data_IF_363939560292
#
_entry.id   IF_363939560292
#
_cell.length_a   1.000
_cell.length_b   1.000
_cell.length_c   1.000
_cell.angle_alpha   90.00
_cell.angle_beta   90.00
_cell.angle_gamma   90.00
#
_symmetry.space_group_name_H-M   'P 1'
#
loop_
_entity.id
_entity.type
_entity.pdbx_description
1 polymer ?
#
# COMPACT_ATOMS: atom_id res chain seq x y z
N UNK A 1 -36.27 73.13 29.33
CA UNK A 1 -34.64 72.88 29.50
C UNK A 1 -34.99 71.11 29.90
N UNK A 2 -34.64 70.21 28.84
CA UNK A 2 -34.20 68.94 29.02
C UNK A 2 -36.10 67.86 29.22
N UNK A 3 -36.22 67.21 28.60
CA UNK A 3 -35.55 65.87 28.19
C UNK A 3 -36.23 65.22 26.77
N UNK A 4 -35.30 64.82 25.81
CA UNK A 4 -36.27 64.19 24.21
C UNK A 4 -35.62 62.50 24.78
N UNK A 5 -36.78 62.14 25.03
CA UNK A 5 -37.05 60.61 24.67
C UNK A 5 -36.38 60.08 23.77
N UNK A 6 -35.38 59.65 23.98
CA UNK A 6 -34.88 58.29 22.56
C UNK A 6 -35.46 57.28 23.26
N UNK A 7 -36.42 56.65 22.45
CA UNK A 7 -37.28 54.92 22.11
C UNK A 7 -36.16 54.40 21.01
N UNK A 8 -35.45 53.82 21.87
CA UNK A 8 -34.10 53.01 20.62
C UNK A 8 -35.25 51.62 20.80
N UNK A 9 -35.86 51.34 19.67
CA UNK A 9 -36.42 50.11 19.08
C UNK A 9 -34.91 48.55 19.06
N UNK A 10 -34.98 48.07 19.80
CA UNK A 10 -34.17 46.62 19.70
C UNK A 10 -34.97 45.69 19.16
N UNK A 11 -34.03 45.62 17.21
CA UNK A 11 -34.77 44.70 16.43
C UNK A 11 -33.82 43.37 16.80
N UNK A 12 -34.47 42.16 17.50
CA UNK A 12 -33.34 40.82 17.79
C UNK A 12 -33.40 40.24 16.22
N UNK A 13 -32.92 40.50 16.30
CA UNK A 13 -32.50 39.08 14.68
C UNK A 13 -31.99 37.82 15.37
N UNK A 14 -33.09 36.60 15.63
CA UNK A 14 -32.73 35.54 15.73
C UNK A 14 -32.09 34.94 14.68
N UNK A 15 -30.56 34.41 14.72
CA UNK A 15 -30.11 33.98 13.64
C UNK A 15 -30.23 32.67 13.99
N UNK A 16 -30.63 31.75 13.59
CA UNK A 16 -30.93 30.36 13.33
C UNK A 16 -29.90 29.81 12.63
N UNK A 17 -28.65 29.38 13.00
CA UNK A 17 -28.07 28.42 12.74
C UNK A 17 -27.98 27.02 12.40
N UNK A 18 -28.77 26.53 11.25
CA UNK A 18 -29.43 25.42 11.26
C UNK A 18 -27.91 24.74 10.63
N UNK A 19 -27.22 24.03 11.48
CA UNK A 19 -26.08 23.35 11.79
C UNK A 19 -26.82 21.77 10.88
N UNK A 20 -26.29 22.16 9.43
CA UNK A 20 -26.93 21.27 8.86
C UNK A 20 -25.81 19.75 8.87
N UNK A 21 -25.54 18.88 10.20
CA UNK A 21 -24.65 18.08 9.98
C UNK A 21 -25.05 17.48 8.88
N UNK A 22 -23.86 17.30 8.34
CA UNK A 22 -23.49 15.72 7.35
C UNK A 22 -23.85 14.62 8.01
N UNK A 23 -24.34 13.69 7.51
CA UNK A 23 -24.00 12.41 8.30
C UNK A 23 -22.29 12.39 8.10
N UNK A 24 -21.58 11.82 8.99
CA UNK A 24 -20.29 11.42 9.37
C UNK A 24 -20.79 9.68 8.37
N UNK A 25 -20.58 9.70 7.79
CA UNK A 25 -20.50 8.44 6.47
C UNK A 25 -19.49 7.30 7.11
N UNK A 26 -19.53 6.74 8.23
CA UNK A 26 -17.99 5.81 8.48
C UNK A 26 -17.67 4.90 7.33
N UNK A 27 -16.71 6.01 7.03
CA UNK A 27 -16.10 5.25 5.44
C UNK A 27 -15.48 4.12 5.92
N UNK A 28 -15.73 2.71 5.71
CA UNK A 28 -15.62 1.74 6.39
C UNK A 28 -13.54 1.83 5.52
N UNK A 29 -12.80 1.00 6.54
CA UNK A 29 -11.62 1.32 5.67
C UNK A 29 -10.86 0.40 4.95
N UNK A 30 -10.32 0.87 4.02
CA UNK A 30 -9.78 0.48 2.72
C UNK A 30 -8.90 -0.97 3.14
N UNK A 31 -9.26 -1.74 2.02
CA UNK A 31 -8.53 -3.26 2.32
C UNK A 31 -7.51 -3.04 1.44
N UNK A 32 -5.85 -3.52 1.69
CA UNK A 32 -4.74 -4.06 0.96
C UNK A 32 -5.57 -5.81 0.43
N UNK A 33 -5.40 -6.20 -0.70
CA UNK A 33 -5.72 -7.57 -0.57
C UNK A 33 -4.39 -8.43 -0.96
N UNK A 34 -3.54 -8.30 -1.24
CA UNK A 34 -1.89 -8.84 -0.99
C UNK A 34 -2.13 -10.54 -0.15
N UNK A 35 -2.21 -11.40 -0.45
CA UNK A 35 -2.65 -12.91 0.36
C UNK A 35 -1.12 -12.67 1.14
N UNK A 36 -1.83 -13.90 2.07
CA UNK A 36 -0.42 -14.28 3.15
C UNK A 36 0.30 -14.94 2.44
N UNK A 37 1.69 -14.89 3.03
CA UNK A 37 2.86 -14.98 2.79
C UNK A 37 2.68 -17.00 2.64
N UNK A 38 3.01 -17.18 2.01
CA UNK A 38 2.52 -18.86 2.21
C UNK A 38 4.02 -19.45 2.50
N UNK A 39 3.94 -20.89 3.02
CA UNK A 39 5.34 -21.42 3.89
C UNK A 39 7.00 -21.25 2.95
N UNK A 40 6.70 -21.11 1.40
CA UNK A 40 7.83 -20.67 0.81
C UNK A 40 8.28 -19.30 1.09
N UNK A 41 7.75 -18.45 0.73
CA UNK A 41 8.31 -17.22 1.06
C UNK A 41 8.88 -16.88 2.35
N UNK A 42 8.01 -17.49 3.56
CA UNK A 42 8.17 -16.97 5.26
C UNK A 42 9.98 -18.34 4.95
N UNK A 43 9.87 -19.13 4.27
CA UNK A 43 10.89 -19.84 4.58
C UNK A 43 12.43 -19.01 4.48
N UNK A 44 12.08 -18.16 2.96
CA UNK A 44 12.98 -17.69 1.89
C UNK A 44 13.41 -15.94 2.87
N UNK A 45 12.05 -15.59 3.74
CA UNK A 45 12.34 -14.53 4.30
C UNK A 45 13.48 -14.57 5.74
N UNK A 46 12.85 -16.11 6.26
CA UNK A 46 13.71 -16.46 7.58
C UNK A 46 15.40 -16.48 6.90
N UNK A 47 15.69 -16.80 5.77
CA UNK A 47 16.96 -17.02 5.35
C UNK A 47 17.61 -15.47 5.58
N UNK A 48 16.73 -14.83 4.12
CA UNK A 48 16.99 -13.15 4.42
C UNK A 48 17.65 -13.08 5.80
N UNK A 49 16.46 -12.74 7.06
CA UNK A 49 16.74 -12.13 7.95
C UNK A 49 18.07 -13.01 8.68
N UNK A 50 18.25 -14.21 8.40
CA UNK A 50 19.59 -14.98 8.80
C UNK A 50 20.95 -14.00 8.19
N UNK A 51 21.16 -14.55 7.08
CA UNK A 51 22.06 -12.87 6.39
C UNK A 51 21.84 -12.18 7.33
N UNK A 52 21.10 -11.16 7.47
CA UNK A 52 20.91 -9.83 8.13
C UNK A 52 21.82 -9.73 9.16
N UNK A 53 21.98 -11.19 9.97
CA UNK A 53 22.68 -11.07 11.18
C UNK A 53 23.91 -11.01 10.88
N UNK A 54 23.72 -11.97 10.02
CA UNK A 54 25.85 -12.49 9.77
C UNK A 54 26.34 -11.52 9.13
N UNK A 55 25.40 -10.73 8.50
CA UNK A 55 26.24 -9.70 7.40
C UNK A 55 26.86 -8.08 7.99
N UNK A 56 26.05 -8.07 9.59
CA UNK A 56 26.67 -7.10 10.43
C UNK A 56 27.61 -7.08 11.14
N UNK A 57 28.52 -8.72 10.90
CA UNK A 57 29.77 -9.39 11.57
C UNK A 57 30.92 -9.36 10.33
N UNK A 58 30.42 -8.96 9.05
CA UNK A 58 31.71 -9.17 8.05
C UNK A 58 32.01 -8.07 7.09
N UNK A 59 32.92 -7.46 7.66
CA UNK A 59 33.37 -6.26 6.67
C UNK A 59 33.75 -6.09 5.46
N UNK A 60 33.27 -6.97 3.99
CA UNK A 60 33.42 -7.11 2.95
C UNK A 60 32.02 -7.53 2.34
N UNK A 61 31.68 -6.48 1.19
CA UNK A 61 32.06 -5.49 0.47
C UNK A 61 30.76 -4.55 0.64
N UNK A 62 30.86 -3.55 1.50
CA UNK A 62 29.73 -2.43 1.81
C UNK A 62 29.29 -1.47 0.69
N UNK A 63 30.20 -2.10 -0.42
CA UNK A 63 29.69 -0.73 -1.36
C UNK A 63 28.60 -1.20 -2.51
N UNK A 64 28.59 -2.67 -2.65
CA UNK A 64 28.01 -3.41 -3.66
C UNK A 64 26.63 -3.58 -2.99
N UNK A 65 26.62 -3.84 -1.67
CA UNK A 65 25.40 -3.88 -0.81
C UNK A 65 24.40 -2.62 -1.02
N UNK A 66 25.29 -1.48 -0.79
CA UNK A 66 24.35 0.27 -0.68
C UNK A 66 24.34 0.68 -2.42
N UNK A 67 24.85 -0.23 -3.19
CA UNK A 67 24.72 1.01 -4.64
C UNK A 67 23.07 0.77 -4.81
N UNK A 68 22.67 2.05 -5.71
CA UNK A 68 21.28 2.16 -6.28
C UNK A 68 20.57 1.45 -6.62
N UNK A 69 19.85 1.25 -6.14
CA UNK A 69 18.66 -0.49 -7.06
C UNK A 69 17.71 0.43 -8.13
N UNK A 70 18.26 0.49 -9.46
CA UNK A 70 17.30 0.82 -10.07
C UNK A 70 16.72 -0.41 -10.60
N UNK A 71 15.00 0.11 -11.03
CA UNK A 71 13.98 -1.47 -11.10
C UNK A 71 13.27 0.02 -12.30
N UNK A 72 13.40 -1.19 -13.53
CA UNK A 72 12.49 -0.89 -14.67
C UNK A 72 11.15 -0.83 -14.10
N UNK A 73 10.51 0.05 -14.48
CA UNK A 73 8.63 0.47 -14.09
C UNK A 73 7.93 0.63 -15.10
N UNK A 74 6.56 0.11 -15.10
CA UNK A 74 5.33 0.48 -16.33
C UNK A 74 4.50 0.25 -15.43
N UNK A 75 3.64 1.90 -15.77
CA UNK A 75 2.64 1.96 -15.56
C UNK A 75 1.58 1.73 -16.40
N UNK A 76 0.49 0.82 -15.94
CA UNK A 76 -0.57 0.31 -17.31
C UNK A 76 -1.90 0.80 -16.66
N UNK A 77 -2.34 1.67 -17.09
CA UNK A 77 -3.60 2.73 -16.74
C UNK A 77 -4.32 1.51 -17.31
N UNK A 78 -5.68 1.04 -16.78
CA UNK A 78 -6.39 0.21 -16.76
C UNK A 78 -7.83 0.64 -17.18
N UNK A 79 -9.33 1.28 -17.50
CA UNK A 79 -9.85 2.08 -17.25
C UNK A 79 -11.25 1.08 -17.40
N UNK A 80 -12.17 0.80 -17.05
CA UNK A 80 -13.89 1.09 -17.71
C UNK A 80 -14.16 2.07 -18.84
N UNK A 81 -15.21 1.97 -20.18
CA UNK A 81 -15.67 2.86 -20.54
C UNK A 81 -16.26 3.95 -20.09
N UNK A 82 -17.09 3.76 -18.81
CA UNK A 82 -17.17 4.50 -18.08
C UNK A 82 -16.16 6.00 -17.41
N UNK A 83 -15.37 5.21 -17.07
CA UNK A 83 -13.84 5.92 -16.80
C UNK A 83 -12.60 5.84 -17.24
N UNK A 84 -12.94 6.21 -18.64
CA UNK A 84 -11.91 6.37 -19.27
C UNK A 84 -10.91 7.35 -19.26
N UNK A 85 -11.61 8.72 -19.14
CA UNK A 85 -11.24 9.78 -18.80
C UNK A 85 -10.66 10.19 -17.16
N UNK A 86 -10.75 9.50 -16.07
CA UNK A 86 -10.65 9.30 -14.88
C UNK A 86 -8.81 9.75 -14.42
N UNK A 87 -8.34 8.97 -14.98
CA UNK A 87 -6.91 9.05 -14.95
C UNK A 87 -6.04 10.18 -15.62
N UNK A 88 -5.93 11.11 -15.18
CA UNK A 88 -4.88 12.06 -15.80
C UNK A 88 -3.23 12.11 -15.77
N UNK A 89 -2.80 12.68 -16.23
CA UNK A 89 -1.26 12.87 -16.14
C UNK A 89 -0.57 12.99 -15.16
N UNK A 90 -1.67 14.40 -14.81
CA UNK A 90 -0.96 14.88 -13.07
C UNK A 90 -0.96 13.59 -12.25
N UNK A 91 -2.41 13.11 -12.39
CA UNK A 91 -2.58 11.45 -11.16
C UNK A 91 -0.94 10.73 -11.38
N UNK A 92 -0.52 10.37 -12.50
CA UNK A 92 0.65 9.48 -13.23
C UNK A 92 1.94 10.14 -12.58
N UNK A 93 2.51 11.15 -13.12
CA UNK A 93 3.63 11.94 -13.01
C UNK A 93 3.48 11.99 -11.44
N UNK A 94 2.61 12.65 -10.44
CA UNK A 94 2.31 12.55 -8.76
C UNK A 94 2.53 11.47 -8.43
N UNK A 95 2.00 10.27 -8.95
CA UNK A 95 2.25 9.22 -8.09
C UNK A 95 3.74 8.49 -8.53
N UNK A 96 4.39 9.01 -9.31
CA UNK A 96 5.62 8.54 -9.27
C UNK A 96 6.64 9.29 -8.78
N UNK A 97 6.47 10.63 -8.39
CA UNK A 97 7.04 11.52 -7.68
C UNK A 97 6.71 10.73 -6.44
N UNK A 98 5.64 10.47 -6.03
CA UNK A 98 5.86 10.25 -4.47
C UNK A 98 6.08 8.94 -3.98
N UNK A 99 6.06 8.27 -5.08
CA UNK A 99 6.55 6.52 -4.95
C UNK A 99 8.68 6.90 -5.05
N UNK A 100 8.61 7.74 -6.46
CA UNK A 100 10.28 7.97 -5.87
C UNK A 100 10.66 8.14 -4.45
N UNK A 101 10.18 9.64 -4.38
CA UNK A 101 10.68 10.27 -2.77
C UNK A 101 10.37 9.21 -1.59
N UNK A 102 9.22 8.54 -1.64
CA UNK A 102 9.57 7.45 -0.33
C UNK A 102 10.38 5.84 -0.55
N UNK A 103 10.92 5.67 -1.65
CA UNK A 103 11.70 4.70 -1.39
C UNK A 103 13.46 5.32 -1.99
N UNK A 104 13.51 6.61 -1.61
CA UNK A 104 14.53 7.63 -1.84
C UNK A 104 15.95 6.97 -0.83
N UNK A 105 15.49 6.82 0.16
CA UNK A 105 16.22 6.14 1.53
C UNK A 105 16.55 5.00 1.60
N UNK A 106 16.15 4.46 1.27
CA UNK A 106 16.37 2.54 0.49
C UNK A 106 17.82 2.79 -0.49
N UNK A 107 17.78 3.67 -1.05
CA UNK A 107 18.60 3.77 -2.67
C UNK A 107 17.75 3.06 -2.82
N UNK A 108 16.76 2.90 -3.43
CA UNK A 108 15.58 2.09 -4.44
C UNK A 108 15.38 3.32 -5.55
N UNK A 109 14.90 3.28 -6.98
CA UNK A 109 14.75 4.17 -7.85
C UNK A 109 14.04 3.73 -9.18
N UNK A 110 12.69 4.23 -8.91
CA UNK A 110 11.85 3.59 -10.11
C UNK A 110 11.67 4.57 -11.21
N UNK A 111 12.77 3.55 -12.02
CA UNK A 111 13.01 4.37 -13.48
C UNK A 111 11.49 3.85 -14.75
N UNK A 112 10.35 4.73 -14.78
CA UNK A 112 9.05 4.95 -15.58
C UNK A 112 9.77 4.27 -16.87
N UNK A 113 9.47 3.38 -18.14
CA UNK A 113 9.95 2.93 -19.09
C UNK A 113 9.06 3.38 -20.00
N UNK A 114 7.37 3.52 -19.44
CA UNK A 114 6.47 4.16 -20.41
C UNK A 114 4.98 4.36 -19.75
N UNK A 115 4.26 4.56 -20.17
CA UNK A 115 2.78 4.70 -19.38
C UNK A 115 1.88 4.23 -20.49
N UNK A 116 1.16 2.71 -20.06
CA UNK A 116 -0.02 2.71 -21.36
C UNK A 116 -0.99 2.52 -20.99
N UNK A 117 -2.25 3.30 -21.91
CA UNK A 117 -3.27 2.83 -21.34
C UNK A 117 -4.63 2.42 -22.33
N UNK A 118 -5.62 1.71 -21.40
CA UNK A 118 -6.11 0.68 -22.02
C UNK A 118 -7.51 0.98 -21.83
N UNK A 119 -8.59 0.35 -22.75
CA UNK A 119 -10.03 0.70 -22.35
C UNK A 119 -10.40 -0.79 -22.00
N UNK A 120 -10.68 -1.52 -20.72
CA UNK A 120 -11.39 -2.69 -20.87
C UNK A 120 -12.11 -2.84 -19.64
N UNK A 121 -13.52 -3.17 -19.36
CA UNK A 121 -14.50 -3.42 -18.67
C UNK A 121 -14.17 -4.59 -17.62
N UNK A 122 -13.84 -5.71 -17.90
CA UNK A 122 -13.36 -6.38 -17.56
C UNK A 122 -12.27 -6.30 -16.43
N UNK A 123 -11.10 -6.01 -17.65
CA UNK A 123 -9.50 -6.08 -16.86
C UNK A 123 -9.73 -4.82 -15.52
N UNK A 124 -10.46 -3.71 -16.12
CA UNK A 124 -10.69 -2.50 -14.91
C UNK A 124 -11.10 -3.31 -13.55
N UNK A 125 -11.95 -4.13 -13.75
CA UNK A 125 -12.79 -4.58 -12.78
C UNK A 125 -12.20 -5.90 -12.11
N UNK A 126 -10.87 -6.35 -12.07
CA UNK A 126 -10.25 -7.32 -11.94
C UNK A 126 -10.80 -8.77 -12.54
N UNK A 127 -11.50 -8.38 -13.44
CA UNK A 127 -12.71 -9.98 -14.05
C UNK A 127 -11.75 -10.87 -14.57
N UNK A 128 -10.16 -10.71 -15.30
CA UNK A 128 -9.70 -11.48 -15.77
C UNK A 128 -8.06 -10.96 -15.46
N UNK A 129 -7.64 -11.00 -14.46
CA UNK A 129 -5.82 -10.71 -14.05
C UNK A 129 -5.18 -11.28 -14.93
N UNK A 130 -5.25 -12.79 -15.00
CA UNK A 130 -4.13 -13.72 -15.72
C UNK A 130 -4.03 -13.33 -17.56
N UNK A 131 -5.46 -13.03 -18.23
CA UNK A 131 -5.13 -12.17 -19.78
C UNK A 131 -4.28 -10.77 -19.48
N UNK A 132 -4.90 -9.72 -18.83
CA UNK A 132 -4.44 -8.67 -18.70
C UNK A 132 -3.10 -8.84 -18.68
N UNK A 133 -2.18 -9.38 -17.56
CA UNK A 133 -1.13 -9.28 -17.07
C UNK A 133 -0.26 -9.76 -18.30
N UNK A 134 -1.07 -11.05 -18.95
CA UNK A 134 -0.34 -11.75 -20.16
C UNK A 134 -0.27 -10.90 -21.33
N UNK A 135 -1.18 -10.12 -21.30
CA UNK A 135 -1.39 -9.49 -22.55
C UNK A 135 -0.16 -8.08 -22.01
N UNK A 136 -0.31 -7.58 -20.91
CA UNK A 136 0.05 -6.05 -20.55
C UNK A 136 1.60 -5.54 -19.94
N UNK A 137 1.99 -7.28 -19.32
CA UNK A 137 3.29 -7.19 -18.41
C UNK A 137 4.64 -7.01 -19.56
N UNK A 138 5.24 -6.33 -18.92
CA UNK A 138 6.79 -6.11 -19.88
C UNK A 138 8.12 -5.99 -18.85
N UNK A 139 9.22 -6.89 -19.74
CA UNK A 139 10.21 -6.61 -18.93
C UNK A 139 10.19 -8.54 -18.28
N UNK A 140 11.25 -8.48 -17.36
CA UNK A 140 11.63 -9.80 -16.84
C UNK A 140 11.08 -9.79 -15.81
N UNK A 141 11.64 -10.61 -14.67
CA UNK A 141 11.19 -10.74 -13.22
C UNK A 141 11.29 -9.67 -12.38
N UNK A 142 12.61 -8.80 -12.59
CA UNK A 142 13.05 -7.66 -12.53
C UNK A 142 12.40 -6.46 -12.36
N UNK A 143 11.49 -6.33 -12.97
CA UNK A 143 10.39 -5.05 -14.09
C UNK A 143 9.48 -4.77 -13.10
N UNK A 144 8.95 -3.65 -12.49
CA UNK A 144 8.22 -3.53 -11.69
C UNK A 144 7.09 -3.22 -12.95
N UNK A 145 5.86 -3.96 -13.04
CA UNK A 145 4.77 -3.49 -13.82
C UNK A 145 4.10 -2.93 -12.57
N UNK A 146 2.98 -1.78 -12.74
CA UNK A 146 1.97 -1.35 -11.76
C UNK A 146 0.54 -1.55 -12.50
N UNK A 147 -0.32 -1.63 -12.54
CA UNK A 147 -1.87 -1.62 -13.03
C UNK A 147 -2.73 -1.24 -12.52
N UNK A 148 -3.01 0.37 -12.46
CA UNK A 148 -3.79 0.89 -12.16
C UNK A 148 -5.39 1.25 -12.87
N UNK A 149 -6.19 0.15 -11.82
CA UNK A 149 -7.61 -0.02 -12.28
C UNK A 149 -8.69 1.09 -11.80
N UNK A 150 -9.68 1.51 -12.90
CA UNK A 150 -10.29 2.61 -12.39
C UNK A 150 -11.58 1.93 -11.13
N UNK A 151 -11.81 0.62 -11.80
CA UNK A 151 -13.06 0.36 -10.85
C UNK A 151 -12.69 -1.01 -10.15
N UNK A 152 -11.01 -1.00 -9.87
CA UNK A 152 -11.05 -2.36 -8.72
C UNK A 152 -11.76 -2.97 -8.22
N UNK A 153 -11.74 -4.41 -8.49
CA UNK A 153 -12.64 -5.26 -7.14
C UNK A 153 -11.82 -6.18 -6.34
N UNK A 154 -12.21 -6.66 -5.54
CA UNK A 154 -11.52 -8.27 -4.93
C UNK A 154 -12.43 -9.19 -5.69
N UNK A 155 -11.00 -10.24 -6.42
CA UNK A 155 -11.27 -11.37 -7.34
C UNK A 155 -12.10 -12.30 -6.33
N UNK A 156 -13.17 -13.17 -7.19
CA UNK A 156 -13.83 -14.53 -6.13
C UNK A 156 -12.81 -15.15 -5.49
N UNK A 157 -12.99 -15.26 -4.23
CA UNK A 157 -11.59 -16.21 -3.16
C UNK A 157 -10.44 -15.26 -2.84
N UNK A 158 -10.11 -14.20 -3.60
CA UNK A 158 -9.41 -12.94 -2.95
C UNK A 158 -9.85 -12.44 -1.88
N UNK A 159 -10.28 -13.21 -0.79
CA UNK A 159 -9.78 -12.47 0.70
C UNK A 159 -8.81 -12.03 1.07
N UNK A 160 -8.57 -10.57 0.55
CA UNK A 160 -7.48 -10.13 1.31
C UNK A 160 -7.56 -10.54 2.90
N UNK A 161 -6.87 -9.81 3.86
CA UNK A 161 -6.63 -9.88 4.90
C UNK A 161 -7.66 -8.77 5.86
N UNK A 162 -8.88 -9.55 5.17
CA UNK A 162 -10.54 -9.26 6.01
C UNK A 162 -10.29 -9.83 7.52
N UNK A 163 -10.23 -8.57 8.23
CA UNK A 163 -10.34 -9.34 9.59
C UNK A 163 -11.50 -10.26 9.99
N UNK A 164 -11.31 -11.47 9.57
CA UNK A 164 -12.21 -12.67 10.11
C UNK A 164 -11.35 -13.27 11.87
N UNK A 165 -10.35 -12.54 12.29
CA UNK A 165 -9.96 -12.14 13.57
C UNK A 165 -11.02 -10.82 14.01
N UNK A 166 -12.02 -11.26 14.71
CA UNK A 166 -13.14 -10.43 16.00
C UNK A 166 -13.82 -9.35 15.01
N UNK A 167 -14.43 -9.44 14.15
CA UNK A 167 -15.98 -8.89 14.47
C UNK A 167 -16.60 -8.14 12.94
N UNK A 168 -15.97 -8.55 12.10
CA UNK A 168 -16.39 -8.20 10.53
C UNK A 168 -17.30 -9.06 10.36
N UNK A 169 -18.89 -8.72 10.32
CA UNK A 169 -20.06 -9.43 10.10
C UNK A 169 -19.58 -9.61 8.23
N UNK A 170 -19.75 -10.94 7.85
CA UNK A 170 -20.00 -11.33 6.77
C UNK A 170 -20.90 -11.20 6.14
N UNK A 171 -21.47 -9.99 5.73
CA UNK A 171 -22.41 -9.26 5.39
C UNK A 171 -22.43 -9.12 3.73
N UNK A 172 -23.03 -9.59 2.96
CA UNK A 172 -22.95 -9.64 1.39
C UNK A 172 -22.60 -8.01 0.98
N UNK A 173 -22.50 -7.54 1.73
CA UNK A 173 -22.86 -6.18 1.07
C UNK A 173 -20.36 -5.77 0.85
N UNK A 174 -20.05 -6.22 0.16
CA UNK A 174 -19.20 -5.57 -0.91
C UNK A 174 -18.05 -4.19 -0.52
N UNK A 175 -18.89 -3.61 0.17
CA UNK A 175 -18.41 -1.97 0.53
C UNK A 175 -17.21 -1.49 1.37
N UNK A 176 -16.98 -3.01 1.36
CA UNK A 176 -14.85 -2.46 1.79
C UNK A 176 -14.36 -2.53 0.40
N UNK A 177 -14.36 -1.81 -0.05
CA UNK A 177 -13.63 -1.34 -1.60
C UNK A 177 -11.92 -2.23 -1.33
N UNK A 178 -11.62 -2.87 -2.27
CA UNK A 178 -10.19 -3.61 -2.30
C UNK A 178 -9.53 -2.38 -2.68
N UNK A 179 -8.23 -1.66 -2.16
CA UNK A 179 -7.34 -0.78 -2.96
C UNK A 179 -6.45 -1.01 -3.50
N UNK A 180 -6.03 -2.06 -3.56
CA UNK A 180 -5.00 -2.36 -4.02
C UNK A 180 -4.72 -4.19 -3.44
N UNK A 181 -3.58 -4.78 -4.31
CA UNK A 181 -2.98 -6.04 -3.78
C UNK A 181 -1.51 -6.00 -4.98
N UNK A 182 -0.61 -6.46 -4.43
CA UNK A 182 0.77 -6.69 -5.19
C UNK A 182 0.60 -8.60 -5.02
N UNK A 183 1.69 -9.33 -5.62
CA UNK A 183 2.29 -10.25 -5.71
C UNK A 183 3.72 -9.91 -4.69
N UNK A 184 4.03 -10.81 -3.21
CA UNK A 184 5.26 -11.25 -3.13
C UNK A 184 6.34 -11.43 -3.64
N UNK A 185 7.61 -11.84 -3.48
CA UNK A 185 8.80 -12.27 -4.61
C UNK A 185 8.69 -13.47 -4.20
N UNK A 186 8.40 -14.57 -5.49
CA UNK A 186 8.79 -15.92 -5.60
C UNK A 186 9.89 -16.54 -5.60
N UNK A 187 10.21 -17.06 -4.23
CA UNK A 187 11.34 -17.69 -4.67
C UNK A 187 11.68 -18.92 -5.27
N UNK A 188 10.73 -19.40 -6.22
CA UNK A 188 10.63 -20.53 -6.90
C UNK A 188 11.69 -19.85 -8.34
N UNK A 189 11.33 -18.78 -8.60
CA UNK A 189 11.51 -18.17 -10.06
C UNK A 189 12.82 -17.87 -9.76
N UNK A 190 14.13 -18.48 -11.19
CA UNK A 190 14.89 -17.68 -11.70
C UNK A 190 15.10 -17.15 -13.11
N UNK A 191 16.75 -17.37 -13.08
CA UNK A 191 16.97 -16.51 -14.48
C UNK A 191 16.68 -17.64 -15.96
N UNK A 192 16.51 -18.74 -15.69
CA UNK A 192 15.63 -19.39 -16.62
C UNK A 192 14.32 -19.67 -16.71
N UNK A 193 13.77 -18.96 -15.67
CA UNK A 193 12.12 -19.18 -15.52
C UNK A 193 11.12 -18.75 -16.70
N UNK A 194 10.16 -19.39 -17.12
CA UNK A 194 9.64 -18.59 -18.82
C UNK A 194 8.78 -17.87 -18.06
N UNK A 195 8.10 -17.05 -18.82
CA UNK A 195 7.43 -15.70 -18.59
C UNK A 195 6.44 -16.02 -18.07
N UNK A 196 5.58 -17.25 -18.09
CA UNK A 196 4.11 -17.68 -17.79
C UNK A 196 4.64 -17.91 -16.31
N UNK A 197 5.99 -18.49 -15.84
CA UNK A 197 6.24 -18.20 -14.88
C UNK A 197 5.85 -17.50 -13.51
N UNK A 198 6.19 -16.11 -13.74
CA UNK A 198 6.25 -14.58 -13.65
C UNK A 198 5.47 -13.95 -13.77
N UNK A 199 4.30 -14.15 -14.60
CA UNK A 199 3.24 -13.67 -15.68
C UNK A 199 2.33 -12.60 -14.28
N UNK A 200 1.93 -13.06 -13.38
CA UNK A 200 1.18 -12.85 -12.49
C UNK A 200 1.83 -11.56 -11.63
N UNK A 201 2.98 -11.41 -11.46
CA UNK A 201 3.84 -10.91 -10.44
C UNK A 201 3.66 -9.21 -11.22
N UNK A 202 3.71 -8.33 -9.76
CA UNK A 202 3.60 -6.91 -9.87
C UNK A 202 1.88 -6.67 -9.25
N UNK A 203 1.46 -5.51 -9.24
CA UNK A 203 0.66 -4.53 -8.42
C UNK A 203 -0.52 -3.87 -8.89
N UNK A 204 -1.64 -4.35 -8.69
CA UNK A 204 -3.20 -3.75 -9.23
C UNK A 204 -3.64 -2.84 -8.32
N UNK A 205 -3.90 -1.49 -8.58
CA UNK A 205 -4.24 -0.49 -7.64
C UNK A 205 -5.25 -0.01 -7.93
N UNK A 206 -6.36 0.53 -7.14
CA UNK A 206 -7.49 1.38 -7.34
C UNK A 206 -6.88 2.75 -7.92
N UNK A 207 -7.00 3.11 -9.20
CA UNK A 207 -6.53 4.20 -9.78
C UNK A 207 -6.87 5.57 -8.56
N UNK A 208 -8.49 5.18 -8.04
CA UNK A 208 -8.97 6.50 -7.29
C UNK A 208 -8.25 6.91 -6.01
N UNK A 209 -7.13 5.81 -5.62
CA UNK A 209 -5.99 5.96 -4.58
C UNK A 209 -4.45 7.34 -4.89
N UNK A 210 -4.79 7.24 -6.13
CA UNK A 210 -3.59 8.58 -6.76
C UNK A 210 -3.90 9.35 -6.44
N UNK A 211 -2.33 10.72 -6.16
CA UNK A 211 -2.51 11.53 -5.67
C UNK A 211 -3.54 12.24 -6.62
N UNK A 212 -4.45 13.19 -5.83
CA UNK A 212 -5.58 13.58 -7.14
C UNK A 212 -6.90 12.75 -7.41
N UNK A 213 -6.72 11.77 -6.92
CA UNK A 213 -7.87 10.84 -7.11
C UNK A 213 -9.14 11.38 -5.99
N UNK A 214 -10.10 10.55 -6.15
CA UNK A 214 -11.20 10.53 -5.93
C UNK A 214 -11.70 10.37 -4.29
N UNK A 215 -10.79 9.02 -4.17
CA UNK A 215 -11.42 8.39 -2.83
C UNK A 215 -10.56 9.32 -1.21
N UNK A 216 -11.41 9.99 -1.06
CA UNK A 216 -10.91 10.87 0.37
C UNK A 216 -10.20 9.55 1.16
N UNK A 217 -9.50 10.53 1.94
CA UNK A 217 -8.26 9.90 2.87
C UNK A 217 -7.19 8.50 2.43
N UNK A 218 -7.42 8.22 0.99
CA UNK A 218 -6.29 7.19 0.36
C UNK A 218 -5.88 8.00 -1.34
N UNK A 219 -6.23 9.15 -1.48
CA UNK A 219 -5.76 9.63 -2.52
C UNK A 219 -4.73 10.72 -2.66
N UNK A 220 -3.29 10.29 -2.10
CA UNK A 220 -2.30 10.80 -2.06
C UNK A 220 -1.14 9.76 -2.29
N UNK A 221 -1.70 8.75 -2.82
CA UNK A 221 -0.77 7.36 -3.51
C UNK A 221 -0.02 6.85 -2.42
N UNK A 222 -0.80 6.57 -1.45
CA UNK A 222 -0.08 6.05 -0.21
C UNK A 222 -0.26 4.30 -0.21
N UNK A 223 -1.62 4.03 -1.29
CA UNK A 223 -2.03 2.70 -1.42
C UNK A 223 -0.59 1.65 -2.20
N UNK A 224 -0.33 2.42 -3.30
CA UNK A 224 0.76 2.11 -4.13
C UNK A 224 2.43 2.35 -3.56
N UNK A 225 2.14 2.86 -2.81
CA UNK A 225 3.18 2.29 -2.05
C UNK A 225 3.37 1.39 -1.07
N UNK A 226 2.40 1.11 -0.42
CA UNK A 226 2.24 -0.18 0.72
C UNK A 226 1.95 -1.38 -0.14
N UNK A 227 1.65 -1.23 -1.71
CA UNK A 227 1.66 -2.69 -2.08
C UNK A 227 2.92 -2.73 -2.98
N UNK A 228 3.53 -1.37 -3.00
CA UNK A 228 4.87 -1.92 -4.11
C UNK A 228 5.61 -2.47 -2.97
N UNK A 229 5.67 -1.98 -1.60
CA UNK A 229 6.49 -2.30 -0.31
C UNK A 229 6.07 -3.87 -0.29
N UNK A 230 5.27 -4.57 -0.51
CA UNK A 230 4.79 -5.98 -0.52
C UNK A 230 5.63 -6.56 -1.83
N UNK A 231 5.71 -5.85 -2.97
CA UNK A 231 6.66 -6.54 -4.06
C UNK A 231 7.71 -6.60 -3.95
N UNK A 232 8.82 -5.54 -2.92
CA UNK A 232 9.79 -5.60 -2.46
C UNK A 232 10.06 -6.61 -1.09
N UNK A 233 8.96 -7.29 -0.69
CA UNK A 233 9.18 -8.18 0.28
C UNK A 233 8.71 -7.98 1.40
N UNK A 234 7.81 -6.79 1.48
CA UNK A 234 7.42 -6.10 3.17
C UNK A 234 6.26 -6.71 3.93
N UNK A 235 6.01 -7.39 4.39
CA UNK A 235 4.97 -7.69 5.43
C UNK A 235 4.25 -6.50 5.97
N UNK A 236 2.99 -6.76 6.41
CA UNK A 236 2.38 -5.69 7.35
C UNK A 236 2.68 -5.45 9.00
N UNK A 237 2.83 -5.07 8.74
CA UNK A 237 3.73 -4.35 10.32
C UNK A 237 2.48 -4.81 11.66
N UNK A 238 1.46 -5.35 11.64
CA UNK A 238 0.80 -5.99 11.93
C UNK A 238 0.67 -7.62 11.50
N UNK A 239 1.64 -7.70 11.00
CA UNK A 239 1.33 -9.44 10.77
C UNK A 239 1.31 -10.63 11.51
N UNK A 240 0.91 -11.53 11.50
CA UNK A 240 0.52 -12.57 12.84
C UNK A 240 -0.62 -12.09 13.45
N UNK A 241 -1.13 -10.96 13.36
CA UNK A 241 -1.83 -10.20 14.39
C UNK A 241 -1.99 -10.73 16.09
N UNK A 242 -0.86 -10.52 16.71
CA UNK A 242 -0.60 -11.15 17.87
C UNK A 242 0.15 -9.99 18.51
N UNK A 243 0.58 -10.38 20.13
CA UNK A 243 1.26 -9.59 20.91
C UNK A 243 2.02 -10.33 21.92
N UNK A 244 2.05 -11.58 21.05
CA UNK A 244 3.34 -13.20 21.88
C UNK A 244 4.36 -12.29 21.48
N UNK A 245 5.51 -12.95 22.70
CA UNK A 245 6.82 -11.91 22.24
C UNK A 245 7.62 -13.49 20.90
N UNK A 246 7.22 -14.56 21.30
CA UNK A 246 7.17 -15.65 20.13
C UNK A 246 6.73 -15.60 18.60
N UNK A 247 5.75 -14.74 18.67
CA UNK A 247 5.03 -14.39 17.26
C UNK A 247 6.52 -13.61 16.12
N UNK A 248 6.46 -13.67 15.37
CA UNK A 248 7.86 -13.31 15.19
C UNK A 248 7.44 -11.82 13.90
N UNK A 249 6.03 -11.32 13.82
CA UNK A 249 5.31 -10.35 13.56
C UNK A 249 5.73 -10.24 12.14
N UNK A 250 5.84 -9.13 11.57
CA UNK A 250 6.48 -8.94 9.86
C UNK A 250 8.07 -9.05 9.80
N UNK A 251 8.49 -9.82 10.42
CA UNK A 251 10.19 -10.43 10.59
C UNK A 251 10.75 -9.18 10.44
N UNK A 252 10.45 -8.15 10.99
CA UNK A 252 11.87 -6.91 11.12
C UNK A 252 11.72 -6.44 12.90
N UNK A 253 12.63 -5.90 12.95
CA UNK A 253 13.09 -6.19 14.03
C UNK A 253 12.58 -4.50 14.97
N UNK A 254 13.10 -3.65 13.93
CA UNK A 254 12.62 -1.78 14.62
C UNK A 254 11.35 -1.67 14.39
N UNK A 255 9.99 -2.76 14.09
CA UNK A 255 8.88 -2.07 13.86
C UNK A 255 8.27 -2.78 14.68
N UNK A 256 7.41 -1.84 15.82
CA UNK A 256 6.93 -2.14 17.18
C UNK A 256 5.84 -3.59 16.90
N UNK A 257 5.71 -4.54 17.70
CA UNK A 257 4.51 -5.65 17.81
C UNK A 257 3.58 -5.03 17.54
N UNK A 258 2.50 -5.42 16.95
CA UNK A 258 1.34 -5.06 16.43
C UNK A 258 0.20 -6.21 16.54
N UNK A 259 -0.65 -6.17 17.13
CA UNK A 259 -2.32 -7.15 17.08
C UNK A 259 -3.40 -6.63 16.18
N UNK A 260 -3.05 -5.45 16.00
CA UNK A 260 -4.52 -5.20 14.77
C UNK A 260 -4.01 -3.53 14.41
N UNK A 261 -4.01 -3.95 13.05
CA UNK A 261 -3.83 -3.05 12.25
C UNK A 261 -4.54 -1.58 12.72
N UNK A 262 -4.26 -0.33 12.14
CA UNK A 262 -4.32 0.48 12.27
C UNK A 262 -6.06 1.45 11.36
N UNK A 263 -6.97 2.02 11.88
CA UNK A 263 -7.76 2.64 11.32
C UNK A 263 -7.74 4.42 11.19
N UNK A 264 -8.17 4.91 10.40
CA UNK A 264 -7.69 6.67 10.27
C UNK A 264 -6.42 7.06 10.15
N UNK A 265 -6.02 8.13 11.58
CA UNK A 265 -4.91 8.64 11.46
C UNK A 265 -4.96 9.10 13.32
N UNK A 266 -4.92 7.68 14.29
CA UNK A 266 -5.01 8.13 15.69
C UNK A 266 -3.74 8.99 16.11
N UNK A 267 -3.46 9.75 17.05
CA UNK A 267 -2.43 10.39 17.04
C UNK A 267 -1.30 9.61 18.36
N UNK A 268 -2.28 8.75 18.81
CA UNK A 268 -1.49 7.21 19.50
C UNK A 268 -2.35 6.13 19.33
N UNK A 269 -1.82 4.93 19.03
CA UNK A 269 -2.10 3.52 19.26
C UNK A 269 -1.36 2.99 19.57
N UNK A 270 -1.69 1.88 20.60
CA UNK A 270 -1.15 0.63 21.36
C UNK A 270 -1.32 -0.68 21.35
N UNK A 271 -1.61 -1.34 20.49
CA UNK A 271 -2.52 -2.58 20.40
C UNK A 271 -1.52 -3.93 21.43
N UNK A 272 -0.30 -3.69 21.78
CA UNK A 272 0.22 -4.33 22.49
C UNK A 272 0.80 -3.72 23.48
N UNK A 273 0.77 -3.00 24.71
CA UNK A 273 0.82 -2.32 25.75
C UNK A 273 2.03 -3.11 26.35
N UNK A 274 1.95 -4.43 26.36
CA UNK A 274 3.18 -4.77 27.40
C UNK A 274 4.38 -5.71 26.15
N UNK A 275 4.30 -4.98 24.99
CA UNK A 275 5.54 -4.96 24.10
C UNK A 275 6.02 -3.41 24.21
N UNK A 276 7.33 -3.66 23.34
CA UNK A 276 7.87 -2.35 23.65
C UNK A 276 7.62 -1.78 22.26
N UNK A 277 7.32 -0.33 22.27
CA UNK A 277 7.15 0.78 21.25
C UNK A 277 5.31 1.14 21.45
N UNK A 278 5.21 2.11 20.22
CA UNK A 278 3.66 2.30 20.16
C UNK A 278 3.71 1.22 18.68
N UNK A 279 1.70 1.56 18.28
CA UNK A 279 1.92 0.72 16.99
C UNK A 279 2.35 1.49 15.63
N UNK A 280 2.38 1.46 14.65
CA UNK A 280 3.69 1.63 13.30
C UNK A 280 2.67 2.64 12.84
N UNK A 281 1.89 3.55 13.30
CA UNK A 281 0.53 4.67 12.42
C UNK A 281 1.74 5.00 11.40
N UNK A 282 2.41 5.46 11.19
CA UNK A 282 3.05 6.32 10.13
C UNK A 282 3.80 5.56 9.29
N UNK A 283 3.86 4.05 9.74
CA UNK A 283 4.63 3.29 8.51
C UNK A 283 3.69 2.99 7.52
N UNK A 284 4.45 2.75 5.90
CA UNK A 284 3.58 3.02 4.99
C UNK A 284 3.03 1.47 4.94
N UNK A 285 3.10 0.36 5.88
CA UNK A 285 2.89 -1.34 6.22
C UNK A 285 2.08 -1.62 6.88
N UNK A 286 1.31 -0.27 7.47
CA UNK A 286 -0.17 -0.47 8.31
C UNK A 286 -1.07 -0.07 7.67
N UNK A 287 -2.21 0.06 7.85
CA UNK A 287 -3.46 0.41 7.32
C UNK A 287 -4.09 2.31 7.33
N UNK A 288 -2.85 2.87 8.26
CA UNK A 288 -3.42 4.41 8.25
C UNK A 288 -3.87 5.04 6.93
N UNK A 289 -4.94 5.79 7.44
CA UNK A 289 -4.89 6.42 6.03
C UNK A 289 -3.76 6.93 5.29
N UNK A 290 -3.78 7.46 4.08
CA UNK A 290 -2.43 8.12 3.42
C UNK A 290 -2.16 9.31 4.21
N UNK A 291 -2.87 9.95 4.97
CA UNK A 291 -2.53 11.75 5.52
C UNK A 291 -1.50 11.50 6.43
N UNK A 292 -1.75 9.71 7.08
CA UNK A 292 -0.40 9.87 8.70
C UNK A 292 0.93 8.99 8.16
N UNK A 293 1.08 8.12 6.36
CA UNK A 293 2.01 7.80 6.10
C UNK A 293 2.82 8.90 5.63
N UNK A 294 4.24 8.36 6.68
CA UNK A 294 5.38 9.58 6.53
C UNK A 294 6.70 8.63 5.97
N UNK A 295 6.69 7.16 6.42
CA UNK A 295 8.29 6.32 6.17
C UNK A 295 8.00 5.11 5.93
N UNK A 296 8.83 4.36 6.18
CA UNK A 296 9.23 2.50 5.87
C UNK A 296 10.59 3.14 7.21
N UNK A 297 10.54 1.93 7.79
CA UNK A 297 11.88 1.76 8.99
C UNK A 297 12.93 1.45 8.56
N UNK A 298 13.94 1.75 9.26
CA UNK A 298 15.36 1.34 8.72
C UNK A 298 15.73 0.07 8.31
N UNK A 299 14.92 -0.90 9.20
CA UNK A 299 14.56 -2.26 8.61
C UNK A 299 14.12 -3.03 8.06
N UNK A 300 13.07 -2.26 7.63
CA UNK A 300 12.21 -2.36 5.93
C UNK A 300 12.87 -1.99 4.88
N UNK A 301 14.18 -0.59 4.98
CA UNK A 301 14.82 -0.43 4.09
C UNK A 301 15.72 -1.45 3.38
N UNK A 302 16.49 -1.55 5.02
CA UNK A 302 17.86 -2.99 4.67
C UNK A 302 16.83 -4.70 4.01
N UNK A 303 16.07 -4.45 5.13
CA UNK A 303 14.90 -5.30 4.10
C UNK A 303 14.54 -5.76 2.74
N UNK A 304 14.32 -4.70 2.63
CA UNK A 304 13.95 -4.61 0.76
C UNK A 304 15.06 -4.90 -0.55
N UNK A 305 16.07 -4.13 0.06
CA UNK A 305 17.69 -4.51 -0.60
C UNK A 305 17.64 -5.76 -0.50
N UNK A 306 18.03 -6.37 0.69
CA UNK A 306 18.05 -8.00 0.42
C UNK A 306 17.17 -8.48 -0.60
N UNK A 307 16.02 -8.16 0.16
CA UNK A 307 14.73 -9.35 -0.94
C UNK A 307 15.03 -9.05 -2.14
N UNK A 308 15.73 -7.59 -2.81
CA UNK A 308 15.99 -7.17 -4.28
C UNK A 308 17.01 -8.37 -4.28
N UNK A 309 18.39 -8.43 -3.92
CA UNK A 309 19.57 -8.83 -4.07
C UNK A 309 18.95 -10.63 -4.68
N UNK A 310 18.38 -11.08 -3.44
CA UNK A 310 18.01 -12.84 -3.49
C UNK A 310 17.03 -13.32 -4.28
N UNK A 311 15.84 -12.24 -4.68
CA UNK A 311 14.44 -12.09 -5.09
C UNK A 311 14.45 -12.37 -6.75
N UNK A 312 15.30 -10.68 -6.80
CA UNK A 312 15.24 -10.30 -8.01
C UNK A 312 16.56 -10.46 -9.13
N UNK A 313 17.37 -10.17 -8.38
CA UNK A 313 18.88 -10.06 -9.34
C UNK A 313 18.83 -11.24 -10.17
N UNK A 314 19.73 -11.16 -11.53
CA UNK A 314 19.69 -12.13 -12.29
C UNK A 314 18.43 -13.33 -12.33
N UNK A 315 17.24 -12.60 -12.63
CA UNK A 315 16.15 -13.06 -12.99
C UNK A 315 14.81 -12.33 -13.98
#
# INVERSE_FOLDING_TARGET
MVQHSFQSVLLIITLCLLAHGSPLISQKRGICATEDPDASFLHALQEVKDGEIQSNSSIITSEARNAPIEIETWFHIVSTQANRDQVTDYMINSQLSILQDSYADAGIKYQLQGVTRHVNNLWAKDGDDIAMKTALRKGTYRTLNVYFQTDLQASPGQSGRVSTSRGASATSDLTSSVLGFCTLPDPSINGTSPRESYVKDGCNILAKTMPGGSLDLYNRGGTAIHEIGHWNGLLHTFQGESCDASNPGDYIADTPQQSTPTDGCPARKDSCPDSPGLDAVHDFMDYSSDVCYEMFTAGQMKRMRNMWTTMRVGK
#
